data_IF_008912509539
#
_entry.id   IF_008912509539
#
_cell.length_a   1.000
_cell.length_b   1.000
_cell.length_c   1.000
_cell.angle_alpha   90.00
_cell.angle_beta   90.00
_cell.angle_gamma   90.00
#
_symmetry.space_group_name_H-M   'P 1'
#
loop_
_entity.id
_entity.type
_entity.pdbx_description
1 polymer ?
#
# COMPACT_ATOMS: atom_id res chain seq x y z
N UNK A 1 17.05 -28.41 33.42
CA UNK A 1 16.14 -29.69 32.81
C UNK A 1 15.09 -30.11 33.14
N UNK A 2 14.11 -30.63 32.58
CA UNK A 2 12.37 -31.22 32.69
C UNK A 2 11.81 -31.08 33.37
N UNK A 3 10.48 -31.01 32.76
CA UNK A 3 9.29 -31.03 32.36
C UNK A 3 8.23 -31.71 32.99
N UNK A 4 7.03 -31.54 33.16
CA UNK A 4 5.38 -32.42 33.14
C UNK A 4 5.11 -31.14 33.90
N UNK A 5 3.84 -31.37 34.56
CA UNK A 5 2.80 -31.79 33.33
C UNK A 5 1.08 -31.01 33.62
N UNK A 6 0.50 -30.95 32.80
CA UNK A 6 -0.96 -29.73 32.62
C UNK A 6 -1.75 -31.38 32.89
N UNK A 7 -3.11 -31.01 33.44
CA UNK A 7 -3.96 -31.80 33.47
C UNK A 7 -5.17 -31.01 33.88
N UNK A 8 -5.93 -30.05 33.63
CA UNK A 8 -7.55 -30.65 32.68
C UNK A 8 -8.11 -31.15 34.29
N UNK A 9 -9.62 -31.04 34.18
CA UNK A 9 -10.58 -29.67 33.91
C UNK A 9 -11.39 -30.48 34.53
N UNK A 10 -12.50 -29.52 34.52
CA UNK A 10 -13.98 -29.53 34.58
C UNK A 10 -15.40 -29.93 35.82
N UNK A 11 -15.91 -28.68 35.91
CA UNK A 11 -17.32 -29.14 36.56
C UNK A 11 -17.47 -29.20 37.56
N UNK A 12 -18.34 -27.78 38.30
CA UNK A 12 -19.93 -28.13 38.73
C UNK A 12 -20.19 -27.16 39.21
N UNK A 13 -21.22 -26.42 38.22
CA UNK A 13 -22.36 -25.52 38.93
C UNK A 13 -23.11 -25.52 40.00
N UNK A 14 -23.63 -24.43 40.92
CA UNK A 14 -24.70 -24.40 41.44
C UNK A 14 -24.74 -22.44 41.95
N UNK A 15 -25.59 -21.93 41.08
CA UNK A 15 -26.88 -20.78 42.18
C UNK A 15 -25.95 -19.60 42.94
N UNK A 16 -26.48 -18.57 41.96
CA UNK A 16 -26.64 -17.04 42.35
C UNK A 16 -26.17 -16.79 43.83
N UNK A 17 -26.31 -16.04 43.93
CA UNK A 17 -25.92 -14.65 45.14
C UNK A 17 -26.59 -13.37 44.40
N UNK A 18 -27.45 -12.54 44.81
CA UNK A 18 -28.07 -11.14 45.48
C UNK A 18 -26.96 -10.70 46.34
N UNK A 19 -26.93 -9.51 45.92
CA UNK A 19 -26.06 -8.91 47.27
C UNK A 19 -26.82 -7.63 47.28
N UNK A 20 -28.02 -7.60 48.19
CA UNK A 20 -28.33 -6.81 48.67
C UNK A 20 -27.20 -5.93 49.60
N UNK A 21 -26.78 -4.46 49.41
CA UNK A 21 -26.54 -3.41 50.13
C UNK A 21 -26.38 -3.57 51.49
N UNK A 22 -25.30 -3.77 52.49
CA UNK A 22 -25.08 -3.32 53.78
C UNK A 22 -23.95 -2.89 54.18
N UNK A 23 -23.97 -1.46 54.47
CA UNK A 23 -22.81 -0.90 54.99
C UNK A 23 -22.15 -1.53 56.50
N UNK A 24 -20.78 -1.86 56.13
CA UNK A 24 -20.08 -2.35 57.09
C UNK A 24 -18.86 -2.91 56.28
N UNK A 25 -18.07 -3.27 55.47
CA UNK A 25 -16.97 -3.80 54.93
C UNK A 25 -16.02 -2.51 55.19
N UNK A 26 -14.65 -2.98 55.70
CA UNK A 26 -13.22 -2.99 56.27
C UNK A 26 -12.11 -2.62 55.18
N UNK A 27 -11.67 -1.86 54.92
CA UNK A 27 -10.33 -2.27 53.82
C UNK A 27 -10.02 -3.51 54.22
N UNK A 28 -9.83 -4.36 54.97
CA UNK A 28 -9.27 -5.88 54.75
C UNK A 28 -10.20 -6.87 54.15
N UNK A 29 -11.63 -6.46 53.63
CA UNK A 29 -12.45 -7.11 53.12
C UNK A 29 -12.59 -6.89 51.98
N UNK A 30 -12.15 -5.33 51.12
CA UNK A 30 -11.74 -5.35 49.48
C UNK A 30 -10.81 -5.58 49.25
N UNK A 31 -9.66 -5.84 50.17
CA UNK A 31 -8.51 -6.66 49.31
C UNK A 31 -8.80 -8.43 49.10
N UNK A 32 -9.79 -8.45 49.73
CA UNK A 32 -10.35 -10.06 49.20
C UNK A 32 -11.24 -10.16 48.31
N UNK A 33 -12.07 -9.13 47.99
CA UNK A 33 -12.75 -9.10 46.77
C UNK A 33 -11.84 -9.12 45.70
N UNK A 34 -10.84 -7.99 45.76
CA UNK A 34 -10.00 -7.45 44.72
C UNK A 34 -9.50 -9.06 44.28
N UNK A 35 -8.74 -9.69 44.75
CA UNK A 35 -7.79 -10.71 44.72
C UNK A 35 -9.08 -12.40 44.24
N UNK A 36 -10.43 -11.91 44.39
CA UNK A 36 -11.08 -12.84 43.67
C UNK A 36 -11.64 -12.57 42.26
N UNK A 37 -11.30 -11.50 41.78
CA UNK A 37 -11.78 -10.94 40.59
C UNK A 37 -10.27 -10.71 39.35
N UNK A 38 -9.79 -11.33 39.62
CA UNK A 38 -8.52 -11.42 38.65
C UNK A 38 -8.31 -12.39 37.69
N UNK A 39 -8.84 -13.45 37.79
CA UNK A 39 -9.09 -14.85 37.00
C UNK A 39 -10.50 -14.64 35.97
N UNK A 40 -10.38 -13.99 35.59
CA UNK A 40 -11.90 -13.53 34.39
C UNK A 40 -10.56 -13.86 33.14
N UNK A 41 -10.32 -14.98 32.37
CA UNK A 41 -9.59 -15.20 31.16
C UNK A 41 -9.49 -14.10 29.98
N UNK A 42 -8.74 -13.29 30.39
CA UNK A 42 -8.45 -12.29 28.77
C UNK A 42 -7.09 -13.27 28.42
N UNK A 43 -7.07 -14.28 27.37
CA UNK A 43 -6.04 -14.93 26.58
C UNK A 43 -6.13 -13.51 25.49
N UNK A 44 -5.03 -12.55 25.72
CA UNK A 44 -5.29 -11.62 24.30
C UNK A 44 -4.60 -12.71 23.09
N UNK A 45 -5.64 -12.77 22.13
CA UNK A 45 -5.35 -13.67 20.57
C UNK A 45 -4.60 -12.59 20.00
N UNK A 46 -3.30 -12.58 20.43
CA UNK A 46 -2.16 -11.62 19.48
C UNK A 46 -2.11 -12.36 18.64
N UNK A 47 -2.69 -11.92 17.14
CA UNK A 47 -2.42 -11.98 15.94
C UNK A 47 -1.44 -11.61 15.74
N UNK A 48 0.04 -11.90 15.25
CA UNK A 48 1.27 -11.06 15.07
C UNK A 48 0.58 -9.76 13.91
N UNK A 49 0.72 -9.02 14.63
CA UNK A 49 0.65 -6.94 13.57
C UNK A 49 -0.12 -6.44 14.14
N UNK A 50 -1.02 -6.56 15.42
CA UNK A 50 -2.13 -5.82 15.76
C UNK A 50 -1.27 -5.48 17.11
N UNK A 51 -0.97 -3.89 16.99
CA UNK A 51 -0.86 -3.26 18.21
C UNK A 51 -1.82 -3.23 19.14
N UNK A 52 -1.35 -2.75 20.31
CA UNK A 52 -2.67 -3.30 22.09
C UNK A 52 -3.06 -1.55 21.53
N UNK A 53 -4.51 -1.96 21.61
CA UNK A 53 -5.45 -1.10 21.77
C UNK A 53 -5.66 -1.01 23.01
N UNK A 54 -5.37 -0.01 24.19
CA UNK A 54 -5.15 0.15 25.48
C UNK A 54 -5.81 1.06 25.47
N UNK A 55 -7.62 0.40 26.05
CA UNK A 55 -8.54 1.30 26.70
C UNK A 55 -8.51 0.62 27.89
N UNK A 56 -8.13 1.32 29.08
CA UNK A 56 -7.98 1.60 30.33
C UNK A 56 -9.35 2.16 30.84
N UNK A 57 -9.84 3.01 30.04
CA UNK A 57 -11.17 3.70 30.22
C UNK A 57 -12.76 4.03 29.55
N UNK A 58 -12.43 2.54 28.40
CA UNK A 58 -13.02 3.04 26.93
C UNK A 58 -14.10 1.55 26.78
N UNK A 59 -14.53 1.05 28.06
CA UNK A 59 -15.30 -0.21 28.01
C UNK A 59 -16.54 -0.10 29.19
N UNK A 60 -17.86 0.09 29.34
CA UNK A 60 -18.75 -0.87 29.58
C UNK A 60 -19.77 -0.88 28.07
N UNK A 61 -19.62 -1.94 27.30
CA UNK A 61 -20.70 -2.01 27.20
C UNK A 61 -20.56 -2.38 25.12
N UNK A 62 -20.93 -3.45 24.98
CA UNK A 62 -20.72 -3.95 23.49
C UNK A 62 -21.81 -3.30 22.47
N UNK A 63 -21.43 -2.16 22.51
CA UNK A 63 -22.29 -0.98 21.78
C UNK A 63 -21.89 0.12 20.77
N UNK A 64 -21.84 0.67 19.69
CA UNK A 64 -20.99 1.89 19.04
C UNK A 64 -21.41 2.76 19.42
N UNK A 65 -20.52 3.32 20.41
CA UNK A 65 -20.94 4.46 20.97
C UNK A 65 -19.63 5.00 20.74
N UNK A 66 -20.13 6.40 19.79
CA UNK A 66 -19.14 7.21 18.63
C UNK A 66 -17.85 7.73 20.11
N UNK A 67 -16.68 7.26 19.50
CA UNK A 67 -15.40 7.64 20.25
C UNK A 67 -15.42 6.78 21.21
N UNK A 68 -15.26 5.17 21.40
CA UNK A 68 -15.30 4.59 22.49
C UNK A 68 -13.80 3.81 21.90
N UNK A 69 -11.96 4.00 21.58
CA UNK A 69 -11.58 2.63 21.01
C UNK A 69 -10.33 3.16 20.35
N UNK A 70 -9.68 3.95 21.12
CA UNK A 70 -8.36 4.48 20.40
C UNK A 70 -8.44 5.34 18.93
N UNK A 71 -9.55 5.35 18.13
CA UNK A 71 -10.02 6.13 17.14
C UNK A 71 -9.34 7.52 17.30
N UNK A 72 -8.70 7.45 16.15
CA UNK A 72 -8.30 8.72 15.65
C UNK A 72 -9.49 10.01 15.39
N UNK A 73 -10.49 9.48 14.43
CA UNK A 73 -11.64 9.81 14.67
C UNK A 73 -12.98 8.86 15.35
N UNK A 74 -13.34 10.01 16.67
CA UNK A 74 -14.69 9.21 17.53
C UNK A 74 -15.92 8.95 16.42
N UNK A 75 -15.82 9.55 15.14
CA UNK A 75 -16.55 9.14 14.18
C UNK A 75 -16.60 8.30 12.71
N UNK A 76 -15.55 7.62 13.06
CA UNK A 76 -15.18 6.79 12.10
C UNK A 76 -15.84 5.71 11.97
N UNK A 77 -17.18 5.30 11.39
CA UNK A 77 -17.68 4.16 11.08
C UNK A 77 -17.55 2.74 10.63
N UNK A 78 -15.84 2.67 9.56
CA UNK A 78 -15.48 2.00 8.98
C UNK A 78 -13.28 2.46 9.41
N UNK A 79 -12.51 1.26 9.51
CA UNK A 79 -11.49 1.27 9.93
C UNK A 79 -10.28 1.75 8.88
N UNK A 80 -10.08 3.18 9.47
CA UNK A 80 -9.15 4.08 8.60
C UNK A 80 -7.68 2.73 8.66
N UNK A 81 -6.97 3.26 7.19
CA UNK A 81 -6.16 2.87 6.75
C UNK A 81 -4.76 2.97 7.77
N UNK A 82 -4.98 3.64 8.63
CA UNK A 82 -4.12 3.93 9.97
C UNK A 82 -4.40 4.64 11.15
N UNK A 83 -3.94 4.53 12.47
CA UNK A 83 -4.26 5.68 13.50
C UNK A 83 -4.04 6.97 12.93
N UNK A 84 -3.73 7.48 12.05
CA UNK A 84 -3.44 8.98 11.55
C UNK A 84 -4.23 8.78 10.26
N UNK A 85 -4.50 8.44 10.01
CA UNK A 85 -5.28 8.49 8.41
C UNK A 85 -6.71 9.21 8.30
N UNK A 86 -7.06 9.81 7.76
CA UNK A 86 -8.59 9.93 7.54
C UNK A 86 -9.42 9.01 6.41
N UNK A 87 -8.71 8.41 6.25
CA UNK A 87 -8.96 7.44 4.84
C UNK A 87 -9.08 6.11 5.52
N UNK A 88 -10.21 5.50 4.74
CA UNK A 88 -10.62 3.84 5.24
C UNK A 88 -9.22 3.02 4.61
N UNK A 89 -9.46 1.89 5.22
CA UNK A 89 -8.90 0.68 4.32
C UNK A 89 -9.04 0.37 3.39
N UNK A 90 -8.54 0.03 2.23
CA UNK A 90 -8.73 0.02 0.56
C UNK A 90 -9.08 -1.91 0.73
N UNK A 91 -9.47 -2.82 1.88
CA UNK A 91 -9.76 -3.88 2.23
C UNK A 91 -11.15 -4.23 2.17
N UNK A 92 -11.79 -3.10 2.26
CA UNK A 92 -13.54 -3.66 2.68
C UNK A 92 -14.30 -4.09 1.11
N UNK A 93 -13.82 -4.10 -0.17
CA UNK A 93 -14.25 -4.30 -1.67
C UNK A 93 -15.51 -3.22 -1.69
N UNK A 94 -15.80 -1.97 -1.02
CA UNK A 94 -16.73 -1.04 -1.44
C UNK A 94 -15.91 0.05 -1.43
N UNK A 95 -14.26 0.08 -1.59
CA UNK A 95 -13.60 0.92 -2.71
C UNK A 95 -14.44 1.69 -4.05
N UNK A 96 -14.55 2.39 -4.68
CA UNK A 96 -15.19 2.96 -5.73
C UNK A 96 -14.14 2.24 -6.53
N UNK A 97 -12.72 2.70 -6.35
CA UNK A 97 -11.49 2.03 -7.46
C UNK A 97 -11.15 0.42 -6.76
N UNK A 98 -11.36 -0.21 -7.92
CA UNK A 98 -11.40 -1.80 -7.86
C UNK A 98 -9.68 -2.35 -8.25
N UNK A 99 -9.17 -0.81 -8.73
CA UNK A 99 -7.47 -1.37 -9.12
C UNK A 99 -7.32 -1.29 -10.65
N UNK A 100 -6.47 -1.38 -11.49
CA UNK A 100 -6.33 -1.48 -12.81
C UNK A 100 -7.62 -2.08 -13.42
N UNK A 101 -8.44 -1.43 -14.51
CA UNK A 101 -9.39 -1.66 -15.32
C UNK A 101 -8.85 -2.23 -16.30
N UNK A 102 -9.68 -2.49 -17.54
CA UNK A 102 -9.44 -2.80 -18.79
C UNK A 102 -9.29 -1.20 -19.55
N UNK A 103 -9.89 -0.57 -19.09
CA UNK A 103 -10.01 0.63 -19.64
C UNK A 103 -8.91 1.54 -19.09
N UNK A 104 -7.86 1.12 -17.67
CA UNK A 104 -7.04 1.84 -17.73
C UNK A 104 -6.07 1.61 -18.18
N UNK A 105 -5.60 0.15 -18.31
CA UNK A 105 -5.20 -0.32 -19.44
C UNK A 105 -5.11 -0.28 -21.02
N UNK A 106 -5.94 0.05 -21.37
CA UNK A 106 -6.29 0.44 -22.75
C UNK A 106 -5.43 2.15 -23.13
N UNK A 107 -5.80 3.04 -21.90
CA UNK A 107 -5.14 3.91 -21.72
C UNK A 107 -3.71 4.12 -21.32
N UNK A 108 -3.00 3.31 -20.69
CA UNK A 108 -1.47 3.44 -20.82
C UNK A 108 -0.89 3.01 -21.80
N UNK A 109 -1.48 1.79 -22.55
CA UNK A 109 -1.33 1.37 -24.04
C UNK A 109 -1.28 3.01 -25.08
N UNK A 110 -2.39 3.15 -25.20
CA UNK A 110 -2.70 4.55 -25.55
C UNK A 110 -1.41 5.67 -25.11
N UNK A 111 -1.14 6.20 -24.02
CA UNK A 111 0.15 7.02 -23.42
C UNK A 111 1.18 6.58 -24.53
N UNK A 112 1.49 4.92 -24.73
CA UNK A 112 3.04 4.80 -25.09
C UNK A 112 3.30 4.70 -26.50
N UNK A 113 1.90 4.81 -27.36
CA UNK A 113 1.26 4.88 -28.49
C UNK A 113 1.36 6.17 -28.53
N UNK A 114 1.09 7.04 -28.05
CA UNK A 114 1.45 8.43 -28.16
C UNK A 114 2.75 9.22 -27.95
N UNK A 115 3.67 8.66 -27.27
CA UNK A 115 4.87 8.99 -27.37
C UNK A 115 5.86 8.01 -28.43
N UNK A 116 5.78 7.14 -28.79
CA UNK A 116 6.17 6.36 -29.73
C UNK A 116 5.74 7.48 -31.32
N UNK A 117 4.48 7.64 -31.45
CA UNK A 117 4.24 8.48 -32.63
C UNK A 117 5.24 10.24 -31.97
N UNK A 118 5.53 10.51 -30.97
CA UNK A 118 5.95 12.10 -30.91
C UNK A 118 7.76 11.65 -31.03
N UNK A 119 8.15 10.81 -30.68
CA UNK A 119 9.68 10.13 -30.67
C UNK A 119 10.09 9.55 -32.26
N UNK A 120 8.97 9.35 -33.02
CA UNK A 120 9.64 9.48 -34.46
C UNK A 120 10.03 10.52 -35.12
N UNK A 121 9.89 11.86 -34.58
CA UNK A 121 10.34 13.07 -35.09
C UNK A 121 12.02 13.25 -34.86
N UNK A 122 12.16 12.56 -33.47
CA UNK A 122 13.37 12.55 -33.12
C UNK A 122 14.73 12.47 -34.56
N UNK A 123 14.75 11.13 -35.06
CA UNK A 123 15.65 11.49 -36.03
C UNK A 123 15.69 12.74 -37.44
N UNK A 124 14.31 13.61 -37.52
CA UNK A 124 14.20 14.53 -38.34
C UNK A 124 15.05 15.62 -37.55
N UNK A 125 15.13 15.77 -36.01
CA UNK A 125 15.41 16.97 -34.77
C UNK A 125 17.18 16.72 -35.14
N UNK A 126 17.32 15.90 -35.50
CA UNK A 126 18.96 15.62 -35.40
C UNK A 126 19.73 16.51 -36.62
N UNK A 127 18.46 15.62 -37.34
CA UNK A 127 19.29 16.33 -39.23
C UNK A 127 19.19 17.88 -39.57
N UNK A 128 18.10 18.46 -38.51
CA UNK A 128 17.96 19.93 -38.44
C UNK A 128 19.03 20.11 -37.36
N UNK A 129 19.68 19.72 -36.48
CA UNK A 129 20.61 19.68 -35.35
C UNK A 129 19.67 20.72 -34.24
N UNK A 130 18.35 20.49 -33.92
CA UNK A 130 17.12 20.98 -33.15
C UNK A 130 17.85 20.35 -31.53
N UNK A 131 18.51 19.92 -31.35
CA UNK A 131 19.07 20.19 -29.61
C UNK A 131 17.66 20.44 -28.75
N UNK A 132 17.11 21.60 -28.43
CA UNK A 132 16.33 21.81 -27.13
C UNK A 132 15.00 21.16 -27.59
N UNK A 133 14.58 21.17 -29.10
CA UNK A 133 13.45 20.16 -28.90
C UNK A 133 13.05 18.56 -28.97
N UNK A 134 14.43 17.81 -28.93
CA UNK A 134 14.69 16.81 -28.38
C UNK A 134 14.95 16.79 -27.26
N UNK A 135 14.88 17.81 -26.38
CA UNK A 135 15.11 17.60 -25.33
C UNK A 135 14.13 18.39 -24.34
N UNK A 136 13.19 18.88 -25.29
CA UNK A 136 11.66 19.02 -24.62
C UNK A 136 11.02 18.28 -24.73
N UNK A 137 10.79 17.43 -26.14
CA UNK A 137 9.63 16.66 -26.03
C UNK A 137 10.03 15.47 -24.84
N UNK A 138 11.21 14.71 -25.23
CA UNK A 138 11.59 14.12 -24.20
C UNK A 138 11.15 14.11 -22.82
N UNK A 139 11.24 15.26 -21.93
CA UNK A 139 11.16 15.85 -20.84
C UNK A 139 9.66 15.98 -20.60
N UNK A 140 8.70 16.58 -21.95
CA UNK A 140 7.52 16.44 -21.58
C UNK A 140 6.79 15.13 -21.17
N UNK A 141 7.12 14.31 -22.18
CA UNK A 141 6.63 12.70 -22.27
C UNK A 141 7.32 11.44 -21.32
N UNK A 142 8.73 11.69 -21.11
CA UNK A 142 9.63 10.50 -19.68
C UNK A 142 8.15 10.24 -19.18
N UNK A 143 7.75 11.52 -18.43
CA UNK A 143 7.25 11.27 -17.01
C UNK A 143 5.87 10.12 -17.06
N UNK A 144 4.96 10.57 -17.99
CA UNK A 144 3.77 9.93 -18.45
C UNK A 144 4.21 8.55 -19.23
N UNK A 145 5.13 8.61 -20.20
CA UNK A 145 6.07 7.23 -20.38
C UNK A 145 6.08 5.99 -19.28
N UNK A 146 7.04 6.15 -18.45
CA UNK A 146 7.56 5.62 -17.47
C UNK A 146 6.45 5.26 -16.76
N UNK A 147 5.63 6.39 -16.05
CA UNK A 147 4.46 5.77 -15.42
C UNK A 147 3.44 4.78 -16.29
N UNK A 148 2.94 5.13 -17.34
CA UNK A 148 2.36 4.10 -18.25
C UNK A 148 3.07 2.65 -18.06
N UNK A 149 4.44 2.55 -18.70
CA UNK A 149 5.20 0.91 -19.11
C UNK A 149 5.46 0.82 -17.81
N UNK A 150 5.39 1.23 -16.16
CA UNK A 150 5.50 0.55 -15.13
C UNK A 150 4.62 0.08 -14.75
N UNK A 151 3.28 0.53 -15.11
CA UNK A 151 1.69 0.44 -14.79
C UNK A 151 1.22 -1.11 -15.85
N UNK A 152 2.07 -1.42 -16.43
CA UNK A 152 1.95 -2.06 -17.59
C UNK A 152 2.84 -3.37 -17.48
N UNK A 153 4.00 -3.11 -16.50
CA UNK A 153 4.92 -4.36 -16.29
C UNK A 153 4.59 -4.73 -15.52
N UNK A 154 3.67 -5.73 -15.36
CA UNK A 154 3.65 -6.94 -13.98
C UNK A 154 4.53 -7.69 -13.76
N UNK A 155 5.44 -8.30 -14.92
CA UNK A 155 6.37 -9.54 -14.66
C UNK A 155 7.90 -8.80 -14.58
N UNK A 156 8.56 -9.61 -13.37
CA UNK A 156 10.04 -8.98 -13.71
C UNK A 156 11.02 -8.99 -15.20
N UNK A 157 10.64 -9.71 -16.09
CA UNK A 157 11.07 -9.35 -17.30
C UNK A 157 10.62 -8.47 -17.94
N UNK A 158 9.40 -7.97 -17.98
CA UNK A 158 8.74 -6.64 -18.41
C UNK A 158 9.49 -5.74 -17.91
N UNK A 159 9.49 -5.55 -16.70
CA UNK A 159 10.09 -4.79 -16.09
C UNK A 159 11.49 -4.79 -16.30
N UNK A 160 12.12 -5.89 -16.34
CA UNK A 160 13.90 -5.55 -17.06
C UNK A 160 13.73 -4.79 -18.56
N UNK A 161 13.15 -5.53 -19.24
CA UNK A 161 12.74 -4.63 -21.22
C UNK A 161 12.80 -3.13 -20.83
N UNK A 162 11.22 -2.42 -19.77
CA UNK A 162 11.05 -1.33 -19.77
C UNK A 162 12.30 -0.64 -19.46
N UNK A 163 13.37 -1.07 -18.22
CA UNK A 163 14.34 -0.37 -18.18
C UNK A 163 15.53 -0.36 -19.13
N UNK A 164 15.44 -1.36 -20.06
CA UNK A 164 16.40 -0.88 -20.79
C UNK A 164 16.06 0.12 -21.49
N UNK A 165 14.74 0.26 -22.15
CA UNK A 165 14.23 1.60 -22.70
C UNK A 165 14.26 2.59 -22.49
N UNK A 166 13.97 2.61 -20.89
CA UNK A 166 14.38 3.93 -20.27
C UNK A 166 15.81 4.32 -20.47
N UNK A 167 16.99 3.17 -19.97
CA UNK A 167 18.63 3.73 -20.31
C UNK A 167 18.46 4.39 -21.52
N UNK A 168 18.07 4.04 -22.64
CA UNK A 168 17.91 4.64 -24.25
C UNK A 168 17.73 5.64 -23.89
N UNK A 169 16.38 6.06 -23.86
CA UNK A 169 15.81 7.37 -23.68
C UNK A 169 17.04 8.55 -22.80
N UNK A 170 17.37 8.28 -21.60
CA UNK A 170 18.49 9.01 -20.65
C UNK A 170 19.85 8.97 -21.36
N UNK A 171 20.35 8.29 -22.09
CA UNK A 171 21.56 8.09 -23.66
C UNK A 171 21.19 9.41 -24.23
N UNK A 172 19.72 9.37 -24.66
CA UNK A 172 19.52 10.05 -25.80
C UNK A 172 19.58 11.47 -25.51
N UNK A 173 18.66 11.43 -23.96
CA UNK A 173 18.63 12.77 -23.29
C UNK A 173 19.73 13.74 -23.12
N UNK A 174 21.31 12.45 -22.68
CA UNK A 174 22.58 12.90 -22.75
C UNK A 174 23.33 13.45 -23.69
N UNK A 175 22.94 12.61 -24.47
CA UNK A 175 23.90 13.03 -26.07
C UNK A 175 23.27 14.10 -26.90
N UNK A 176 21.82 14.97 -26.42
CA UNK A 176 21.17 15.86 -26.63
C UNK A 176 21.88 17.42 -26.26
N UNK A 177 22.19 16.52 -24.90
CA UNK A 177 23.10 18.04 -24.09
C UNK A 177 24.53 18.26 -24.95
N UNK A 178 24.93 16.97 -25.30
CA UNK A 178 26.46 16.90 -25.85
C UNK A 178 26.27 17.48 -27.19
N UNK A 179 25.48 17.29 -27.77
CA UNK A 179 25.00 18.10 -29.37
C UNK A 179 26.03 16.37 -30.04
N UNK A 180 25.71 15.40 -29.91
CA UNK A 180 26.30 14.19 -30.60
C UNK A 180 25.05 13.58 -31.44
N UNK A 181 24.88 13.79 -32.58
CA UNK A 181 24.13 13.20 -33.49
C UNK A 181 24.18 11.93 -33.85
N UNK A 182 24.98 11.14 -34.17
CA UNK A 182 25.63 10.41 -34.32
C UNK A 182 24.80 9.07 -33.22
N UNK A 183 25.26 9.21 -31.54
CA UNK A 183 24.91 8.71 -30.73
C UNK A 183 23.68 8.91 -30.27
N UNK A 184 22.95 10.04 -30.86
CA UNK A 184 21.21 10.08 -30.12
C UNK A 184 21.23 9.00 -31.15
N UNK A 185 20.93 9.30 -32.39
CA UNK A 185 20.64 7.84 -33.73
C UNK A 185 20.90 6.60 -33.26
N UNK A 186 21.69 6.79 -32.94
CA UNK A 186 22.15 5.16 -32.45
C UNK A 186 21.51 4.51 -31.04
N UNK A 187 21.20 5.86 -30.30
CA UNK A 187 20.07 5.13 -28.98
C UNK A 187 18.84 5.54 -29.55
N UNK A 188 18.41 5.75 -29.93
CA UNK A 188 16.93 6.24 -30.64
C UNK A 188 16.68 4.77 -31.43
N UNK A 189 17.46 4.45 -32.12
CA UNK A 189 17.25 2.98 -33.37
C UNK A 189 17.32 1.82 -31.79
N UNK A 190 18.04 1.62 -31.11
CA UNK A 190 17.96 0.61 -29.87
C UNK A 190 16.46 0.80 -29.03
N UNK A 191 16.25 2.17 -29.01
CA UNK A 191 15.29 2.32 -28.25
C UNK A 191 13.62 2.03 -29.02
N UNK A 192 13.61 1.90 -29.96
CA UNK A 192 13.09 1.19 -30.99
C UNK A 192 12.73 -0.11 -30.90
N UNK A 193 14.41 -1.08 -30.97
CA UNK A 193 14.35 -2.28 -30.73
C UNK A 193 13.61 -2.65 -29.31
N UNK A 194 14.26 -1.92 -28.23
CA UNK A 194 13.71 -2.15 -27.12
C UNK A 194 12.26 -1.88 -26.41
N UNK A 195 11.89 -1.17 -27.01
CA UNK A 195 10.28 -0.60 -26.81
C UNK A 195 9.39 -1.94 -27.87
N UNK A 196 9.82 -2.55 -29.04
CA UNK A 196 9.53 -3.74 -29.86
C UNK A 196 9.60 -4.85 -28.94
N UNK A 197 10.93 -5.08 -28.18
CA UNK A 197 10.85 -6.16 -27.10
C UNK A 197 9.59 -5.90 -25.96
N UNK A 198 9.63 -5.02 -25.20
CA UNK A 198 8.51 -4.57 -24.06
C UNK A 198 7.36 -4.88 -24.23
N UNK A 199 6.86 -4.11 -25.87
CA UNK A 199 5.64 -4.56 -26.28
C UNK A 199 5.44 -6.22 -26.44
N UNK A 200 6.17 -6.77 -26.60
CA UNK A 200 6.28 -8.51 -27.52
C UNK A 200 5.92 -9.20 -26.09
N UNK A 201 6.48 -8.58 -25.07
CA UNK A 201 6.60 -9.24 -23.79
C UNK A 201 6.18 -8.82 -22.66
N UNK A 202 4.52 -7.92 -23.49
CA UNK A 202 3.61 -7.67 -22.82
C UNK A 202 2.54 -8.19 -21.93
#
# INVERSE_FOLDING_TARGET
>A
MFKLAVLLALVASCQAFVMTANNGISRADFAKVAAAGVLGAATPAFALGASPKQDFFGVVGTAPLVGGGGLSSPYAEVETYSPYSPYSATADGTAIFKGPTDEMLKQYIAVVKDCEKRFKQIPGWVNGKQWMEIRAELSRKAYSLRGAMNALASNPNTQSAAKAYYADLEVMMTEARNKDGAKIAAAYDKSVADLGTYLSSL
#
